data_IF_153954774681
#
_entry.id   IF_153954774681
#
_cell.length_a   1.000
_cell.length_b   1.000
_cell.length_c   1.000
_cell.angle_alpha   90.00
_cell.angle_beta   90.00
_cell.angle_gamma   90.00
#
_symmetry.space_group_name_H-M   'P 1'
#
loop_
_entity.id
_entity.type
_entity.pdbx_description
1 polymer ?
#
# COMPACT_ATOMS: atom_id res chain seq x y z
N UNK A 1 9.12 15.53 -25.38
CA UNK A 1 10.34 14.97 -25.12
C UNK A 1 9.83 13.73 -23.72
N UNK A 2 9.61 12.60 -23.54
CA UNK A 2 8.94 11.89 -22.11
C UNK A 2 10.63 11.87 -21.13
N UNK A 3 9.74 12.17 -20.14
CA UNK A 3 10.23 13.16 -18.95
C UNK A 3 10.93 11.29 -18.12
N UNK A 4 12.43 10.91 -17.95
CA UNK A 4 12.48 9.59 -17.85
C UNK A 4 11.66 9.16 -16.32
N UNK A 5 11.09 8.15 -15.99
CA UNK A 5 10.71 7.87 -14.72
C UNK A 5 12.12 7.59 -13.64
N UNK A 6 12.00 7.98 -12.70
CA UNK A 6 13.19 8.39 -12.00
C UNK A 6 13.65 7.00 -11.70
N UNK A 7 15.12 6.80 -12.37
CA UNK A 7 15.70 5.72 -11.62
C UNK A 7 15.62 5.42 -10.64
N UNK A 8 15.46 5.78 -9.21
CA UNK A 8 15.55 5.31 -8.18
C UNK A 8 14.61 4.63 -7.21
N UNK A 9 14.96 4.26 -6.55
CA UNK A 9 14.20 3.19 -5.90
C UNK A 9 14.22 2.56 -4.23
N UNK A 10 13.63 2.58 -3.01
CA UNK A 10 14.21 2.28 -2.22
C UNK A 10 14.20 1.42 -1.47
N UNK A 11 15.38 0.47 -0.75
CA UNK A 11 15.48 -0.81 -0.20
C UNK A 11 14.66 -0.69 0.98
N UNK A 12 13.71 -2.16 0.56
CA UNK A 12 12.57 -2.70 1.40
C UNK A 12 12.69 -3.07 2.84
N UNK A 13 13.95 -2.70 3.26
CA UNK A 13 14.46 -2.80 4.26
C UNK A 13 14.82 -1.42 5.08
N UNK A 14 16.45 -0.77 4.68
CA UNK A 14 16.60 0.09 5.32
C UNK A 14 15.91 1.49 5.05
N UNK A 15 15.37 1.46 3.82
CA UNK A 15 14.68 2.87 2.84
C UNK A 15 15.17 3.87 2.50
N UNK A 16 16.56 3.70 2.85
CA UNK A 16 17.54 4.35 1.99
C UNK A 16 17.30 4.52 0.04
N UNK A 17 17.42 5.21 -0.67
CA UNK A 17 17.11 5.38 -1.88
C UNK A 17 17.92 5.33 -2.66
N UNK A 18 18.14 4.79 -3.88
CA UNK A 18 19.01 3.95 -4.62
C UNK A 18 18.65 4.06 -6.25
N UNK A 19 19.83 4.21 -6.55
CA UNK A 19 19.63 3.85 -8.57
C UNK A 19 19.30 2.23 -8.62
N UNK A 20 18.29 2.19 -9.41
CA UNK A 20 17.59 0.98 -9.40
C UNK A 20 18.18 -0.35 -9.65
N UNK A 21 19.70 -0.08 -10.52
CA UNK A 21 20.29 -0.83 -10.79
C UNK A 21 21.15 -1.09 -9.72
N UNK A 22 21.26 -0.80 -8.20
CA UNK A 22 21.79 -0.24 -7.44
C UNK A 22 21.20 -1.13 -6.22
N UNK A 23 20.04 -1.75 -6.83
CA UNK A 23 19.12 -2.24 -5.84
C UNK A 23 18.91 -4.27 -6.58
N UNK A 24 19.32 -4.94 -5.17
CA UNK A 24 18.70 -6.43 -5.89
C UNK A 24 17.54 -7.16 -5.34
N UNK A 25 16.47 -7.29 -6.39
CA UNK A 25 15.90 -8.31 -6.46
C UNK A 25 15.67 -9.99 -5.23
N UNK A 26 14.88 -10.02 -4.57
CA UNK A 26 14.73 -11.11 -3.99
C UNK A 26 14.52 -11.99 -4.52
N UNK A 27 15.71 -13.33 -4.51
CA UNK A 27 15.73 -14.32 -5.77
C UNK A 27 14.40 -15.04 -5.55
N UNK A 28 13.33 -15.58 -4.95
CA UNK A 28 12.28 -15.50 -4.93
C UNK A 28 10.98 -15.39 -5.45
N UNK A 29 10.52 -14.24 -4.93
CA UNK A 29 9.27 -13.36 -5.09
C UNK A 29 9.66 -12.37 -6.43
N UNK A 30 10.79 -12.13 -6.44
CA UNK A 30 10.91 -10.84 -8.00
C UNK A 30 10.75 -9.45 -7.36
N UNK A 31 9.72 -9.29 -6.49
CA UNK A 31 8.53 -8.30 -5.98
C UNK A 31 9.61 -7.45 -5.18
N UNK A 32 10.16 -7.37 -4.26
CA UNK A 32 10.89 -6.51 -3.42
C UNK A 32 12.46 -6.60 -3.49
N UNK A 33 13.01 -5.38 -3.21
CA UNK A 33 14.39 -5.04 -3.44
C UNK A 33 15.03 -4.81 -2.32
N UNK A 34 16.86 -5.09 -2.32
CA UNK A 34 17.41 -4.96 -1.68
C UNK A 34 19.11 -4.40 -1.59
N UNK A 35 19.46 -3.14 -0.93
CA UNK A 35 20.48 -2.76 -1.48
C UNK A 35 21.95 -3.80 -1.19
N UNK A 36 21.61 -4.82 -0.46
CA UNK A 36 22.49 -5.84 0.29
C UNK A 36 22.11 -6.95 0.16
N UNK A 37 22.96 -8.26 0.74
CA UNK A 37 22.32 -9.36 1.22
C UNK A 37 22.21 -9.49 3.13
N UNK A 38 22.49 -8.46 3.33
CA UNK A 38 22.48 -8.12 4.94
C UNK A 38 20.99 -7.56 5.11
N UNK A 39 20.78 -6.27 4.56
CA UNK A 39 19.26 -5.72 4.34
C UNK A 39 17.91 -6.99 4.19
N UNK A 40 18.26 -7.49 3.14
CA UNK A 40 17.30 -8.94 2.66
C UNK A 40 16.99 -9.97 4.33
N UNK A 41 18.49 -10.21 4.29
CA UNK A 41 18.64 -11.13 5.58
C UNK A 41 18.13 -10.47 6.98
N UNK A 42 17.62 -9.07 7.09
CA UNK A 42 17.05 -8.28 8.02
C UNK A 42 15.58 -8.80 7.95
N UNK A 43 15.62 -7.84 6.52
CA UNK A 43 13.82 -8.31 6.47
C UNK A 43 13.17 -9.72 6.62
N UNK A 44 13.87 -10.89 6.44
CA UNK A 44 13.72 -11.79 6.30
C UNK A 44 12.59 -12.05 7.27
N UNK A 45 12.31 -11.92 8.94
CA UNK A 45 11.44 -12.39 9.85
C UNK A 45 10.01 -11.58 9.40
N UNK A 46 10.04 -10.81 8.73
CA UNK A 46 8.50 -9.64 8.07
C UNK A 46 8.17 -10.06 6.58
N UNK A 47 9.33 -10.39 6.40
CA UNK A 47 9.21 -10.75 4.90
C UNK A 47 8.62 -12.27 4.28
N UNK A 48 9.61 -12.93 5.12
CA UNK A 48 8.75 -14.33 5.04
C UNK A 48 7.91 -14.90 4.14
N UNK A 49 6.73 -14.62 5.18
CA UNK A 49 5.15 -14.58 4.53
C UNK A 49 4.53 -14.26 3.53
N UNK A 50 4.83 -12.87 3.49
CA UNK A 50 4.63 -12.43 1.52
C UNK A 50 6.05 -12.52 0.60
N UNK A 51 6.59 -13.34 0.91
CA UNK A 51 7.22 -13.94 -0.09
C UNK A 51 7.18 -15.00 -0.63
N UNK A 52 6.46 -15.88 0.02
CA UNK A 52 6.10 -17.43 -0.04
C UNK A 52 4.99 -17.30 -0.95
N UNK A 53 3.83 -16.86 -0.36
CA UNK A 53 2.44 -15.90 -1.30
C UNK A 53 2.63 -15.54 -2.77
N UNK A 54 3.87 -14.64 -2.80
CA UNK A 54 3.96 -13.69 -4.21
C UNK A 54 5.36 -14.42 -5.26
N UNK A 55 5.68 -15.49 -4.58
CA UNK A 55 6.15 -16.43 -5.83
C UNK A 55 5.22 -17.37 -5.91
N UNK A 56 4.35 -18.05 -5.20
CA UNK A 56 3.41 -19.16 -5.72
C UNK A 56 2.46 -18.13 -6.99
N UNK A 57 2.10 -16.99 -6.15
CA UNK A 57 1.36 -16.00 -7.23
C UNK A 57 2.52 -15.64 -8.43
N UNK A 58 3.60 -15.64 -8.30
CA UNK A 58 4.23 -15.51 -9.87
C UNK A 58 4.59 -16.80 -10.62
N UNK A 59 4.50 -17.79 -10.34
CA UNK A 59 4.46 -19.30 -10.72
C UNK A 59 3.35 -18.96 -11.56
N UNK A 60 2.54 -18.87 -10.63
CA UNK A 60 0.89 -19.34 -11.48
C UNK A 60 0.31 -18.09 -12.60
N UNK A 61 1.09 -16.72 -12.56
CA UNK A 61 0.79 -16.07 -13.35
C UNK A 61 1.50 -16.42 -14.99
N UNK A 62 2.71 -16.97 -14.88
CA UNK A 62 3.53 -17.13 -16.22
C UNK A 62 2.76 -18.30 -17.13
N UNK A 63 1.78 -19.15 -16.33
CA UNK A 63 1.14 -19.76 -17.17
C UNK A 63 0.15 -19.08 -18.24
N UNK A 64 -0.36 -17.63 -17.70
CA UNK A 64 -1.36 -16.77 -18.14
C UNK A 64 -0.92 -14.97 -18.49
N UNK A 65 -0.24 -15.25 -19.93
CA UNK A 65 0.81 -14.13 -20.25
C UNK A 65 -0.50 -12.96 -20.10
N UNK A 66 -1.76 -12.92 -20.41
CA UNK A 66 -3.00 -11.92 -20.11
C UNK A 66 -2.61 -11.32 -18.89
N UNK A 67 -3.37 -12.09 -17.58
CA UNK A 67 -3.27 -12.02 -16.78
C UNK A 67 -1.98 -11.51 -15.36
N UNK A 68 -0.44 -12.10 -16.33
CA UNK A 68 0.55 -11.75 -16.22
C UNK A 68 0.64 -10.45 -16.54
N UNK A 69 0.64 -9.72 -17.66
CA UNK A 69 0.47 -8.10 -18.13
C UNK A 69 -0.16 -7.18 -16.86
N UNK A 70 -1.52 -7.79 -17.01
CA UNK A 70 -2.49 -6.77 -15.72
C UNK A 70 -1.55 -6.99 -14.37
N UNK A 71 -1.01 -8.30 -13.55
CA UNK A 71 -0.26 -8.38 -12.65
C UNK A 71 0.67 -7.35 -12.83
N UNK A 72 1.54 -7.22 -13.84
CA UNK A 72 3.01 -6.04 -14.01
C UNK A 72 1.98 -4.78 -14.24
N UNK A 73 0.91 -4.41 -14.69
CA UNK A 73 0.65 -3.44 -14.71
C UNK A 73 0.31 -2.69 -13.52
N UNK A 74 -0.65 -3.33 -12.62
CA UNK A 74 -0.89 -2.69 -11.19
C UNK A 74 0.14 -3.19 -10.23
N UNK A 75 1.66 -3.83 -10.34
CA UNK A 75 2.24 -3.55 -9.69
C UNK A 75 3.07 -2.50 -9.79
N UNK A 76 4.18 -1.87 -10.90
CA UNK A 76 4.19 -1.00 -11.97
C UNK A 76 3.83 0.72 -11.62
N UNK A 77 2.36 0.74 -11.60
CA UNK A 77 1.17 1.87 -11.12
C UNK A 77 0.94 1.84 -9.61
N UNK A 78 1.13 0.78 -8.77
CA UNK A 78 1.29 1.19 -7.08
C UNK A 78 2.62 1.89 -6.70
N UNK A 79 3.70 1.26 -7.51
CA UNK A 79 5.30 2.02 -7.13
C UNK A 79 5.47 3.23 -7.64
N UNK A 80 4.18 3.52 -8.86
CA UNK A 80 4.22 5.26 -9.03
C UNK A 80 3.85 5.57 -8.23
N UNK A 81 2.61 5.60 -7.32
CA UNK A 81 1.42 6.17 -6.68
C UNK A 81 1.82 5.81 -5.01
N UNK A 82 2.86 4.63 -4.46
CA UNK A 82 3.26 4.10 -3.11
C UNK A 82 3.57 5.47 -1.90
N UNK A 83 3.92 6.56 -2.43
CA UNK A 83 4.13 7.94 -1.60
C UNK A 83 2.65 8.51 -1.24
N UNK A 84 2.12 8.73 -2.01
CA UNK A 84 0.37 9.04 -1.94
C UNK A 84 -0.35 8.34 -1.39
N UNK A 85 -0.36 6.99 -1.87
CA UNK A 85 -1.04 6.34 -0.88
C UNK A 85 -0.72 5.51 0.46
N UNK A 86 0.36 5.59 1.07
CA UNK A 86 1.06 5.68 1.89
C UNK A 86 0.84 6.82 2.57
N UNK A 87 0.70 8.24 2.95
CA UNK A 87 0.27 9.30 3.03
C UNK A 87 -1.41 9.27 3.22
N UNK A 88 -2.22 9.30 1.85
CA UNK A 88 -3.37 8.93 2.34
C UNK A 88 -3.92 7.73 3.51
N UNK A 89 -3.63 6.97 3.76
CA UNK A 89 -3.50 5.83 4.78
C UNK A 89 -3.53 6.52 6.07
N UNK A 90 -2.53 7.40 6.01
CA UNK A 90 -2.48 7.71 7.66
C UNK A 90 -3.36 8.63 8.32
N UNK A 91 -4.27 9.88 6.92
CA UNK A 91 -5.01 10.62 6.84
C UNK A 91 -6.80 9.72 6.93
N UNK A 92 -6.56 8.75 6.13
CA UNK A 92 -7.89 8.34 6.23
C UNK A 92 -7.87 7.13 7.87
N UNK A 93 -6.89 6.62 8.34
CA UNK A 93 -6.81 6.31 9.67
C UNK A 93 -7.04 7.29 11.05
N UNK A 94 -7.34 8.48 10.87
CA UNK A 94 -7.58 9.63 11.63
C UNK A 94 -6.97 9.55 12.76
N UNK A 95 -5.52 9.24 13.02
CA UNK A 95 -5.01 8.85 14.64
C UNK A 95 -5.66 9.95 15.86
N UNK A 96 -5.48 10.71 15.73
CA UNK A 96 -5.80 11.93 16.65
C UNK A 96 -7.27 11.70 17.31
N UNK A 97 -8.43 11.33 16.39
CA UNK A 97 -9.81 10.43 17.00
C UNK A 97 -10.03 9.49 16.84
N UNK A 98 -8.29 8.88 16.96
CA UNK A 98 -8.61 7.00 17.89
C UNK A 98 -7.53 6.67 18.22
N UNK A 99 -7.50 6.70 19.72
CA UNK A 99 -6.50 6.97 20.38
C UNK A 99 -5.97 5.68 20.47
N UNK A 100 -6.52 4.46 20.75
CA UNK A 100 -6.31 3.44 20.91
C UNK A 100 -5.13 2.66 20.10
N UNK A 101 -3.47 2.25 21.50
CA UNK A 101 -2.83 1.30 20.87
C UNK A 101 -2.95 0.85 19.80
N UNK A 102 -3.33 -0.19 19.78
CA UNK A 102 -3.43 -1.45 18.66
C UNK A 102 -4.53 -1.11 17.19
N UNK A 103 -4.76 0.53 17.09
CA UNK A 103 -5.71 0.59 16.02
C UNK A 103 -4.96 0.98 14.62
N UNK A 104 -3.90 0.58 14.81
CA UNK A 104 -3.10 0.35 13.65
C UNK A 104 -2.96 -1.32 13.09
N UNK A 105 -2.98 -1.93 14.43
CA UNK A 105 -2.86 -3.36 14.20
C UNK A 105 -4.20 -4.33 14.01
N UNK A 106 -5.46 -2.84 14.13
CA UNK A 106 -6.92 -3.70 13.80
C UNK A 106 -7.66 -2.87 12.57
N UNK A 107 -7.06 -1.67 12.27
CA UNK A 107 -7.69 -1.15 11.07
C UNK A 107 -7.25 -1.48 9.81
N UNK A 108 -7.61 -1.23 8.62
CA UNK A 108 -7.03 -1.36 7.78
C UNK A 108 -7.65 -0.40 6.43
N UNK A 109 -6.53 0.30 5.70
CA UNK A 109 -7.22 1.05 4.44
C UNK A 109 -7.67 0.27 3.42
N UNK A 110 -9.19 0.28 3.04
CA UNK A 110 -8.89 -0.14 2.05
C UNK A 110 -9.27 0.41 0.62
N UNK A 111 -8.82 0.65 -0.53
CA UNK A 111 -8.54 1.04 -1.77
C UNK A 111 -9.03 0.12 -2.75
N UNK A 112 -10.43 0.69 -3.49
CA UNK A 112 -11.01 -0.54 -4.10
C UNK A 112 -10.72 0.58 -5.67
N UNK A 113 -10.09 -0.21 -6.76
CA UNK A 113 -9.92 0.63 -7.98
C UNK A 113 -10.79 -0.46 -9.23
N UNK A 114 -10.35 0.30 -10.07
CA UNK A 114 -10.52 -1.03 -11.57
C UNK A 114 -9.85 0.22 -12.94
N UNK A 115 -9.40 -0.90 -14.25
CA UNK A 115 -8.50 -0.50 -14.99
C UNK A 115 -9.54 0.47 -15.92
N UNK A 116 -8.50 1.66 -16.72
CA UNK A 116 -9.30 2.22 -17.16
C UNK A 116 -8.97 1.95 -18.53
N UNK A 117 -9.90 1.98 -19.55
CA UNK A 117 -9.51 1.00 -21.19
C UNK A 117 -9.07 1.85 -22.08
N UNK A 118 -8.65 2.48 -21.61
CA UNK A 118 -7.84 3.49 -22.46
C UNK A 118 -6.81 5.03 -21.44
N UNK A 119 -6.14 4.20 -21.32
CA UNK A 119 -5.43 5.25 -20.38
C UNK A 119 -4.77 5.78 -21.12
N UNK A 120 -4.12 7.64 -20.91
CA UNK A 120 -3.73 8.48 -21.67
C UNK A 120 -2.16 8.11 -21.03
N UNK A 121 -1.52 7.71 -19.50
CA UNK A 121 -0.26 7.44 -19.33
C UNK A 121 -0.39 6.82 -18.15
N UNK A 122 0.60 6.23 -17.69
CA UNK A 122 0.96 4.78 -16.88
C UNK A 122 0.34 5.26 -15.34
N UNK A 123 0.45 6.73 -15.37
CA UNK A 123 -0.52 6.97 -13.58
C UNK A 123 -1.75 6.98 -14.01
N UNK A 124 -2.37 6.62 -14.92
CA UNK A 124 -4.02 6.61 -15.07
C UNK A 124 -4.44 5.34 -15.63
N UNK A 125 -3.15 4.33 -15.11
CA UNK A 125 -3.80 2.86 -15.80
C UNK A 125 -5.11 2.44 -14.74
N UNK A 126 -5.24 2.64 -13.64
CA UNK A 126 -6.32 2.75 -12.96
C UNK A 126 -7.33 3.93 -12.02
N UNK A 127 -8.43 4.08 -12.22
CA UNK A 127 -9.42 4.75 -10.74
C UNK A 127 -9.45 4.26 -10.05
N UNK A 128 -9.88 5.30 -9.20
CA UNK A 128 -10.33 4.61 -7.66
C UNK A 128 -12.04 4.73 -7.78
N UNK A 129 -12.84 3.50 -7.30
CA UNK A 129 -14.17 3.39 -7.24
C UNK A 129 -14.78 3.30 -5.84
N UNK A 130 -13.71 3.12 -5.05
CA UNK A 130 -14.12 3.40 -3.64
C UNK A 130 -12.92 3.65 -2.73
N UNK A 131 -13.32 3.86 -1.49
CA UNK A 131 -12.69 3.52 -0.07
C UNK A 131 -12.92 3.71 0.88
N UNK A 132 -12.46 2.81 1.85
CA UNK A 132 -13.11 2.37 3.59
C UNK A 132 -11.83 2.39 4.39
N UNK A 133 -12.47 2.30 5.13
CA UNK A 133 -11.52 2.04 6.75
C UNK A 133 -12.57 1.30 7.38
N UNK A 134 -11.98 -0.04 7.41
CA UNK A 134 -12.37 -1.86 8.08
C UNK A 134 -11.70 -1.96 9.16
N UNK A 135 -12.24 -2.57 10.25
CA UNK A 135 -11.46 -3.18 10.75
C UNK A 135 -11.23 -4.80 10.37
N UNK A 136 -10.64 -5.46 11.06
CA UNK A 136 -10.07 -7.02 10.47
C UNK A 136 -11.29 -7.90 10.42
N UNK A 137 -12.26 -7.91 10.90
CA UNK A 137 -13.44 -8.75 11.19
C UNK A 137 -14.18 -8.53 9.72
N UNK A 138 -14.11 -7.01 9.54
CA UNK A 138 -14.99 -6.72 8.76
C UNK A 138 -13.88 -6.95 7.16
N UNK A 139 -12.96 -7.18 7.12
CA UNK A 139 -12.47 -7.05 6.16
C UNK A 139 -11.97 -8.60 5.55
N UNK A 140 -12.00 -9.76 6.87
CA UNK A 140 -12.23 -10.84 6.41
C UNK A 140 -13.62 -11.39 6.36
N UNK A 141 -14.68 -10.46 6.49
CA UNK A 141 -15.86 -11.06 6.00
C UNK A 141 -16.29 -10.61 4.24
N UNK A 142 -15.31 -9.75 4.19
CA UNK A 142 -15.31 -9.09 2.52
C UNK A 142 -14.04 -9.85 2.07
N UNK A 143 -13.43 -10.87 2.16
CA UNK A 143 -12.43 -12.21 1.75
C UNK A 143 -13.59 -12.48 1.27
N UNK A 144 -14.25 -13.44 2.77
CA UNK A 144 -15.24 -14.41 2.31
C UNK A 144 -16.48 -14.37 0.78
N UNK A 145 -17.02 -12.90 0.81
CA UNK A 145 -17.34 -12.20 -0.01
C UNK A 145 -16.96 -12.52 -1.17
N UNK A 146 -15.76 -12.03 -1.14
CA UNK A 146 -15.04 -12.08 -2.30
C UNK A 146 -14.64 -13.24 -2.86
N UNK A 147 -14.96 -14.32 -1.90
CA UNK A 147 -14.58 -15.93 -2.39
C UNK A 147 -13.41 -16.23 -2.53
N UNK A 148 -12.20 -15.44 -1.79
CA UNK A 148 -10.83 -15.94 -1.31
C UNK A 148 -10.90 -17.36 -0.98
N UNK A 149 -9.78 -17.86 -1.30
CA UNK A 149 -9.62 -19.54 -0.66
C UNK A 149 -9.32 -19.10 1.11
N UNK A 150 -10.05 -19.75 1.67
CA UNK A 150 -9.87 -19.99 3.19
C UNK A 150 -8.40 -20.31 3.67
N UNK A 151 -7.75 -20.85 3.39
CA UNK A 151 -5.94 -21.33 3.44
C UNK A 151 -5.46 -19.94 3.60
N UNK A 152 -6.33 -18.46 2.55
CA UNK A 152 -5.22 -17.05 2.12
C UNK A 152 -5.61 -16.59 3.34
N UNK A 153 -6.96 -16.92 3.87
CA UNK A 153 -8.00 -15.82 4.93
C UNK A 153 -7.15 -16.46 6.16
N UNK A 154 -6.83 -17.79 6.23
CA UNK A 154 -6.13 -18.18 7.27
C UNK A 154 -4.72 -17.79 7.90
N UNK A 155 -4.01 -17.49 6.66
CA UNK A 155 -2.78 -16.98 6.71
C UNK A 155 -2.85 -15.39 6.89
N UNK A 156 -3.90 -14.71 6.08
CA UNK A 156 -4.08 -13.25 6.65
C UNK A 156 -4.28 -12.99 8.34
N UNK A 157 -5.08 -13.63 8.96
CA UNK A 157 -5.39 -13.82 10.51
C UNK A 157 -4.31 -13.95 11.05
N UNK A 158 -3.82 -14.92 10.44
CA UNK A 158 -2.81 -15.06 11.23
C UNK A 158 -1.03 -14.31 11.38
N UNK A 159 -1.75 -13.49 10.18
CA UNK A 159 -0.52 -12.50 10.08
C UNK A 159 -0.33 -11.01 11.33
N UNK A 160 0.60 -11.02 12.24
CA UNK A 160 0.27 -10.52 13.40
C UNK A 160 1.99 -9.45 13.24
N UNK A 161 1.87 -7.99 12.79
CA UNK A 161 2.84 -7.71 12.41
C UNK A 161 3.00 -6.13 13.32
N UNK A 162 2.43 -6.43 14.55
CA UNK A 162 2.74 -5.27 15.50
C UNK A 162 1.87 -4.14 15.42
N UNK A 163 2.13 -3.19 16.51
CA UNK A 163 0.85 -2.14 17.12
C UNK A 163 1.19 -1.03 16.17
N UNK A 164 2.51 -1.13 15.18
CA UNK A 164 3.30 0.04 14.67
C UNK A 164 3.01 0.00 13.32
N UNK A 165 2.32 -0.69 12.83
CA UNK A 165 2.23 -1.43 10.90
C UNK A 165 0.45 -0.78 10.46
N UNK A 166 0.92 0.17 9.34
CA UNK A 166 -0.01 0.54 8.41
C UNK A 166 -0.16 -0.67 7.67
N UNK A 167 -1.34 -0.95 7.51
CA UNK A 167 -1.65 -1.81 6.74
C UNK A 167 -2.59 -1.30 5.31
N UNK A 168 -2.48 -1.08 4.07
CA UNK A 168 -3.02 -1.05 3.08
C UNK A 168 -3.59 -1.93 2.02
N UNK A 169 -4.90 -2.06 1.69
CA UNK A 169 -5.30 -3.22 1.00
C UNK A 169 -5.81 -2.38 -0.42
N UNK A 170 -5.14 -3.07 -1.46
CA UNK A 170 -5.55 -2.63 -2.65
C UNK A 170 -6.44 -3.40 -3.73
N UNK A 171 -7.71 -3.39 -3.82
CA UNK A 171 -8.33 -4.56 -4.59
C UNK A 171 -8.93 -3.83 -5.84
N UNK A 172 -8.80 -4.83 -6.84
CA UNK A 172 -9.17 -4.63 -8.19
C UNK A 172 -10.23 -5.40 -8.53
N UNK A 173 -11.20 -4.62 -9.51
CA UNK A 173 -12.39 -5.43 -10.04
C UNK A 173 -11.97 -6.60 -10.79
N UNK A 174 -10.68 -6.65 -11.11
CA UNK A 174 -10.41 -8.21 -11.83
C UNK A 174 -9.87 -9.19 -11.03
N UNK A 175 -10.09 -9.09 -9.90
CA UNK A 175 -9.57 -10.19 -8.78
C UNK A 175 -8.28 -10.02 -8.59
N UNK A 176 -7.38 -9.26 -9.03
CA UNK A 176 -6.54 -8.99 -8.16
C UNK A 176 -6.59 -8.46 -6.72
N UNK A 177 -5.60 -8.53 -5.75
CA UNK A 177 -5.52 -7.57 -4.46
C UNK A 177 -3.84 -7.34 -4.34
N UNK A 178 -3.75 -6.90 -3.62
CA UNK A 178 -2.40 -5.83 -3.11
C UNK A 178 -2.45 -5.94 -1.73
N UNK A 179 -1.17 -5.82 -0.77
CA UNK A 179 -1.12 -5.95 0.45
C UNK A 179 0.12 -4.79 0.78
N UNK A 180 0.10 -3.80 1.27
CA UNK A 180 1.16 -3.02 1.60
C UNK A 180 0.85 -2.76 2.73
N UNK A 181 2.32 -2.84 3.32
CA UNK A 181 2.85 -2.60 4.90
C UNK A 181 4.01 -1.39 4.95
N UNK A 182 3.59 -0.57 5.88
CA UNK A 182 5.05 -0.13 6.50
C UNK A 182 4.69 0.16 8.02
N UNK A 183 5.94 0.31 8.61
CA UNK A 183 5.90 0.70 9.92
C UNK A 183 6.09 1.98 10.32
N UNK A 184 5.32 2.27 11.56
CA UNK A 184 5.56 4.17 12.13
C UNK A 184 6.89 3.79 13.36
N UNK A 185 8.24 4.34 13.25
CA UNK A 185 8.63 4.44 14.29
C UNK A 185 8.37 4.75 15.92
N UNK A 186 7.46 5.36 16.29
CA UNK A 186 6.94 5.95 17.02
C UNK A 186 5.36 5.49 17.23
N UNK A 187 4.98 3.99 16.36
CA UNK A 187 3.97 3.57 16.92
C UNK A 187 2.49 4.50 16.20
N UNK A 188 2.75 5.44 15.78
CA UNK A 188 1.94 6.70 15.30
C UNK A 188 1.49 7.85 16.78
N UNK A 189 2.41 7.68 17.78
CA UNK A 189 2.16 9.04 18.91
C UNK A 189 2.19 9.89 18.40
N UNK A 190 3.08 10.53 17.58
CA UNK A 190 2.84 11.95 16.84
C UNK A 190 1.77 12.20 16.12
N UNK A 191 1.24 10.97 15.04
CA UNK A 191 -0.46 11.77 14.31
C UNK A 191 -1.27 11.22 15.51
N UNK A 192 -1.38 10.67 16.56
CA UNK A 192 -2.17 11.24 17.50
C UNK A 192 -2.12 12.83 18.35
N UNK A 193 -1.30 13.27 17.95
CA UNK A 193 -1.11 14.49 18.76
C UNK A 193 -1.22 15.77 18.14
N UNK A 194 -1.75 15.75 16.35
CA UNK A 194 -1.85 16.23 15.64
C UNK A 194 -3.55 17.03 16.27
N UNK A 195 -3.74 18.19 15.55
CA UNK A 195 -5.01 18.76 15.80
C UNK A 195 -6.64 17.84 15.17
N UNK A 196 -7.17 17.32 16.17
CA UNK A 196 -8.49 16.43 15.60
C UNK A 196 -9.47 16.67 14.75
N UNK A 197 -9.50 17.90 14.96
CA UNK A 197 -10.53 18.77 13.85
C UNK A 197 -10.16 18.34 12.66
N UNK A 198 -9.08 19.00 12.42
CA UNK A 198 -8.20 19.44 10.87
C UNK A 198 -8.02 18.05 10.72
N UNK A 199 -7.70 16.51 11.37
CA UNK A 199 -7.63 15.00 11.48
C UNK A 199 -9.08 14.57 10.93
N UNK A 200 -9.98 15.10 11.51
CA UNK A 200 -11.55 14.46 11.28
C UNK A 200 -11.74 15.10 9.68
N UNK A 201 -11.49 16.16 9.83
CA UNK A 201 -11.78 16.76 8.64
C UNK A 201 -11.08 16.12 6.93
N UNK A 202 -9.57 15.75 7.20
CA UNK A 202 -8.77 15.23 6.38
C UNK A 202 -8.86 14.22 6.19
N UNK A 203 -9.91 13.37 7.23
CA UNK A 203 -10.06 11.81 7.36
C UNK A 203 -11.99 11.83 6.22
N UNK A 204 -12.62 12.69 6.43
CA UNK A 204 -13.85 13.04 5.70
C UNK A 204 -13.27 12.69 4.16
N UNK A 205 -12.34 13.61 3.95
CA UNK A 205 -12.30 13.67 2.28
C UNK A 205 -10.90 12.69 1.68
N UNK A 206 -10.37 11.70 2.33
CA UNK A 206 -9.44 11.26 1.93
C UNK A 206 -9.74 10.71 0.73
N UNK A 207 -10.69 9.95 0.58
CA UNK A 207 -11.13 8.62 -0.26
C UNK A 207 -11.51 9.52 -2.31
N UNK A 208 -11.82 10.52 -1.31
CA UNK A 208 -12.27 11.96 -3.09
C UNK A 208 -11.44 12.30 -3.17
N UNK A 209 -10.12 13.04 -2.25
CA UNK A 209 -9.08 13.74 -2.60
C UNK A 209 -8.04 12.48 -3.23
N UNK A 210 -7.67 11.14 -3.14
CA UNK A 210 -6.86 10.48 -3.85
C UNK A 210 -7.13 9.89 -5.35
N UNK A 211 -8.68 9.92 -4.91
CA UNK A 211 -9.39 9.39 -6.32
C UNK A 211 -9.31 10.96 -7.15
N UNK A 212 -9.43 12.37 -6.96
CA UNK A 212 -9.05 13.08 -7.71
C UNK A 212 -7.65 13.35 -7.73
N UNK A 213 -6.73 12.86 -6.62
CA UNK A 213 -5.46 12.61 -7.39
C UNK A 213 -4.97 11.32 -8.93
N UNK A 214 -5.53 10.54 -8.68
CA UNK A 214 -5.55 9.66 -9.61
C UNK A 214 -5.88 10.05 -11.21
N UNK A 215 -6.60 11.00 -11.15
CA UNK A 215 -7.39 11.01 -12.19
C UNK A 215 -6.53 12.86 -12.79
N UNK A 216 -6.47 14.19 -11.89
CA UNK A 216 -5.36 14.93 -12.06
C UNK A 216 -3.87 14.41 -12.48
N UNK A 217 -3.09 13.39 -11.86
CA UNK A 217 -2.21 12.99 -12.80
C UNK A 217 -1.13 14.35 -11.60
N UNK A 218 -1.87 14.62 -10.55
CA UNK A 218 -0.75 15.33 -9.86
C UNK A 218 -0.42 14.53 -8.12
N UNK A 219 0.08 13.48 -8.03
CA UNK A 219 0.42 12.78 -6.94
C UNK A 219 1.16 13.31 -5.15
N UNK A 220 1.34 14.58 -5.59
CA UNK A 220 2.62 14.91 -4.35
C UNK A 220 2.21 16.11 -3.54
N UNK A 221 0.88 16.13 -3.85
CA UNK A 221 0.89 17.40 -2.85
C UNK A 221 -0.54 17.56 -1.73
N UNK A 222 -1.56 16.98 -1.89
CA UNK A 222 -3.10 16.43 -1.40
C UNK A 222 -2.43 15.79 0.12
N UNK A 223 -2.07 15.58 0.56
CA UNK A 223 -1.68 14.44 2.17
C UNK A 223 -0.67 15.03 2.85
N UNK A 224 -0.68 15.36 4.12
CA UNK A 224 0.66 15.75 4.93
C UNK A 224 1.45 14.60 4.67
N UNK A 225 2.98 15.01 4.36
CA UNK A 225 3.72 13.77 4.68
C UNK A 225 4.32 13.22 5.85
N UNK A 226 4.11 14.40 6.92
CA UNK A 226 4.60 14.53 8.33
C UNK A 226 3.33 15.40 9.10
N UNK A 227 3.21 14.66 10.60
CA UNK A 227 2.35 15.37 11.59
C UNK A 227 2.51 17.17 11.58
N UNK A 228 3.73 17.28 11.67
CA UNK A 228 3.70 18.89 11.40
C UNK A 228 3.37 19.89 10.38
N UNK A 229 3.11 18.99 9.18
CA UNK A 229 2.50 19.65 7.55
C UNK A 229 0.93 19.43 7.87
N UNK A 230 0.25 18.92 9.09
CA UNK A 230 -1.02 19.51 8.90
C UNK A 230 -1.27 20.28 9.44
N UNK A 231 -2.45 20.96 8.96
CA UNK A 231 -2.51 22.74 9.03
C UNK A 231 -3.02 22.82 10.60
N UNK A 232 -2.98 24.03 11.05
CA UNK A 232 -3.13 24.36 12.66
C UNK A 232 -4.49 25.01 12.17
N UNK A 233 -5.53 24.81 13.04
CA UNK A 233 -6.73 25.67 12.71
C UNK A 233 -6.95 27.06 13.63
#
# INVERSE_FOLDING_TARGET
>A
MSTPVSEQEKCSYCQKVYGRANLRKCSKCKFVRYCSKDCQAKAWPTHKASCVVTAQLHAQLQEDPERKAKNDALSRWIVLWKSSINQCALTALNLANNPAEDHLATHNVVIEIEPLPNPRHRANWFRMTGGSVMNNEEWVQRMREKRMDESVIEDWVKDKRGNGTVRIIISTSEGFMRFLYFSLLDKGASWRRVDPVVSNDLAAMWAESLAFAFEDEKGLALFPKDPIDVPVA
#
